data_IF_427444666354
#
_entry.id   IF_427444666354
#
_cell.length_a   1.000
_cell.length_b   1.000
_cell.length_c   1.000
_cell.angle_alpha   90.00
_cell.angle_beta   90.00
_cell.angle_gamma   90.00
#
_symmetry.space_group_name_H-M   'P 1'
#
loop_
_entity.id
_entity.type
_entity.pdbx_description
1 polymer ?
#
# COMPACT_ATOMS: atom_id res chain seq x y z
N UNK A 1 2.28 -13.22 2.80
CA UNK A 1 1.00 -14.03 3.16
C UNK A 1 0.74 -14.24 2.28
N UNK A 2 0.46 -13.24 1.14
CA UNK A 2 0.05 -13.83 -0.62
C UNK A 2 0.77 -14.38 -1.52
N UNK A 3 2.01 -15.00 -0.64
CA UNK A 3 3.26 -15.99 -1.14
C UNK A 3 3.33 -17.47 -0.36
N UNK A 4 2.33 -17.56 0.52
CA UNK A 4 1.90 -19.06 0.94
C UNK A 4 1.31 -19.94 0.37
N UNK A 5 1.72 -20.81 -0.15
CA UNK A 5 0.56 -21.66 -0.85
C UNK A 5 -1.17 -21.54 -0.30
N UNK A 6 -1.27 -21.73 1.01
CA UNK A 6 -2.04 -22.22 1.64
C UNK A 6 -3.14 -20.56 2.00
N UNK A 7 -3.01 -19.60 1.65
CA UNK A 7 -3.15 -18.08 1.82
C UNK A 7 -3.44 -18.00 0.36
N UNK A 8 -2.49 -18.04 -1.08
CA UNK A 8 -3.02 -18.17 -2.37
C UNK A 8 -4.25 -18.64 -2.37
N UNK A 9 -4.40 -19.36 -2.05
CA UNK A 9 -6.29 -20.59 -2.46
C UNK A 9 -7.48 -20.24 -1.82
N UNK A 10 -6.64 -19.32 -0.54
CA UNK A 10 -7.80 -18.70 0.31
C UNK A 10 -8.58 -17.19 -0.47
N UNK A 11 -8.07 -16.80 -1.22
CA UNK A 11 -8.24 -15.16 -1.82
C UNK A 11 -8.10 -15.28 -3.35
N UNK A 12 -9.66 -14.95 -3.71
CA UNK A 12 -10.06 -14.60 -5.02
C UNK A 12 -9.11 -13.60 -5.77
N UNK A 13 -8.82 -12.55 -5.02
CA UNK A 13 -8.01 -11.49 -5.19
C UNK A 13 -7.77 -10.63 -4.09
N UNK A 14 -6.60 -9.42 -4.89
CA UNK A 14 -6.51 -8.06 -3.21
C UNK A 14 -6.59 -6.76 -4.13
N UNK A 15 -6.88 -6.04 -3.18
CA UNK A 15 -6.66 -4.50 -4.21
C UNK A 15 -6.08 -3.77 -3.25
N UNK A 16 -5.44 -3.16 -3.56
CA UNK A 16 -4.28 -2.07 -3.31
C UNK A 16 -4.36 -0.89 -3.33
N UNK A 17 -4.65 -0.16 -2.72
CA UNK A 17 -4.69 1.60 -2.64
C UNK A 17 -3.78 2.20 -2.42
N UNK A 18 -2.66 3.07 -2.81
CA UNK A 18 -1.52 3.72 -2.61
C UNK A 18 -0.68 2.51 -1.63
N UNK A 19 -0.04 1.18 -1.82
CA UNK A 19 0.60 0.05 -0.70
C UNK A 19 1.82 0.73 -0.48
N UNK A 20 2.90 -0.01 0.60
CA UNK A 20 3.40 0.70 1.10
C UNK A 20 4.45 -0.09 0.60
N UNK A 21 5.00 -0.21 -0.93
CA UNK A 21 5.92 -1.27 -1.24
C UNK A 21 7.55 -0.54 -1.35
N UNK A 22 7.75 0.79 -1.15
CA UNK A 22 8.97 1.59 -0.94
C UNK A 22 8.79 2.46 -0.39
N UNK A 23 9.47 2.50 0.87
CA UNK A 23 9.20 4.06 1.30
C UNK A 23 10.98 4.43 1.67
N UNK A 24 10.83 5.48 1.64
CA UNK A 24 12.36 6.32 2.04
C UNK A 24 12.02 6.74 4.01
N UNK A 25 13.53 6.10 4.08
CA UNK A 25 13.91 6.50 5.51
C UNK A 25 13.76 8.16 5.34
N UNK A 26 13.56 8.87 6.81
CA UNK A 26 13.47 10.09 6.90
C UNK A 26 14.98 10.44 6.98
N UNK A 27 16.48 9.86 7.52
CA UNK A 27 17.50 9.88 7.39
C UNK A 27 18.40 8.59 6.95
N UNK A 28 18.98 8.33 6.30
CA UNK A 28 19.61 7.65 5.62
C UNK A 28 20.70 6.84 6.52
N UNK A 29 20.49 7.04 7.93
CA UNK A 29 21.62 6.71 9.20
C UNK A 29 20.36 6.13 9.82
N UNK A 30 18.68 6.41 9.97
CA UNK A 30 17.81 5.76 10.25
C UNK A 30 17.66 3.49 10.19
N UNK A 31 18.59 3.80 8.60
CA UNK A 31 18.08 2.59 8.15
C UNK A 31 19.46 1.56 9.04
N UNK A 32 20.42 2.21 9.26
CA UNK A 32 21.67 1.53 9.76
C UNK A 32 21.47 1.61 11.65
N UNK A 33 20.98 2.20 12.00
CA UNK A 33 20.67 1.93 13.45
C UNK A 33 19.33 1.54 14.14
N UNK A 34 18.22 1.76 13.14
CA UNK A 34 17.10 1.11 13.68
C UNK A 34 17.02 -0.75 14.23
N UNK A 35 17.80 -1.47 13.66
CA UNK A 35 17.75 -3.18 14.16
C UNK A 35 18.27 -2.97 15.65
N UNK A 36 19.57 -2.01 16.05
CA UNK A 36 19.49 -2.25 17.58
C UNK A 36 18.69 -1.28 18.17
N UNK A 37 18.09 -0.10 17.33
CA UNK A 37 16.96 0.49 18.85
C UNK A 37 15.75 -0.21 18.41
N UNK A 38 15.26 -0.98 17.45
CA UNK A 38 14.19 -1.55 17.62
C UNK A 38 14.54 -3.09 18.80
N UNK A 39 15.34 -3.18 19.20
CA UNK A 39 15.49 -4.34 20.01
C UNK A 39 15.42 -3.68 21.48
N UNK A 40 16.67 -2.72 21.73
CA UNK A 40 16.83 -2.06 23.03
C UNK A 40 15.94 -0.87 23.25
N UNK A 41 14.84 -0.32 22.85
CA UNK A 41 14.07 0.61 22.75
C UNK A 41 13.26 0.75 21.58
N UNK A 42 12.37 -0.47 21.60
CA UNK A 42 11.25 -0.58 20.59
C UNK A 42 9.98 0.39 20.52
N UNK A 43 9.65 0.57 21.75
CA UNK A 43 8.78 1.75 21.96
C UNK A 43 9.28 3.33 21.99
N UNK A 44 10.31 3.58 21.87
CA UNK A 44 10.95 5.15 21.40
C UNK A 44 10.31 5.54 20.31
N UNK A 45 9.83 6.97 20.69
CA UNK A 45 9.37 8.18 19.49
C UNK A 45 10.41 8.76 19.01
N UNK A 46 10.49 8.86 17.83
CA UNK A 46 12.08 9.89 17.30
C UNK A 46 11.08 10.94 17.07
N UNK A 47 10.98 12.38 17.51
CA UNK A 47 10.05 13.24 17.21
C UNK A 47 11.03 13.63 15.27
N UNK A 48 11.89 13.56 15.55
CA UNK A 48 12.58 13.84 13.99
C UNK A 48 12.82 13.33 12.90
N UNK A 49 11.76 12.46 13.03
CA UNK A 49 11.25 11.72 11.71
C UNK A 49 10.06 12.22 11.36
N UNK A 50 9.24 12.93 12.07
CA UNK A 50 7.81 13.20 12.37
C UNK A 50 7.24 14.16 10.91
N UNK A 51 7.63 14.24 9.32
CA UNK A 51 6.95 14.60 9.12
C UNK A 51 5.36 15.08 9.16
N UNK A 52 5.11 16.20 10.04
CA UNK A 52 3.71 16.94 10.22
C UNK A 52 3.14 17.70 8.69
N UNK A 53 2.39 17.29 8.30
CA UNK A 53 2.00 18.03 7.03
C UNK A 53 2.80 17.59 5.86
N UNK A 54 2.69 16.54 5.72
CA UNK A 54 2.39 15.93 4.07
C UNK A 54 0.82 15.71 3.86
N UNK A 55 0.46 16.68 2.88
CA UNK A 55 -0.71 16.31 2.28
C UNK A 55 -0.99 14.41 2.03
N UNK A 56 -1.68 14.11 2.37
CA UNK A 56 -2.76 12.70 1.91
C UNK A 56 -3.09 12.59 0.83
N UNK A 57 -4.13 13.98 0.93
CA UNK A 57 -5.22 14.39 0.03
C UNK A 57 -5.26 15.68 -0.47
N UNK A 58 -5.62 15.91 -1.45
CA UNK A 58 -6.10 17.34 -2.16
C UNK A 58 -7.37 17.88 -1.13
N UNK A 59 -8.28 17.34 -0.98
CA UNK A 59 -9.22 17.70 -0.05
C UNK A 59 -9.05 18.05 1.23
N UNK A 60 -9.51 19.66 1.36
CA UNK A 60 -9.45 19.78 2.79
C UNK A 60 -9.87 19.17 4.04
N UNK A 61 -11.54 19.32 3.46
CA UNK A 61 -12.40 19.06 4.37
C UNK A 61 -12.42 17.36 4.78
N UNK A 62 -11.83 16.59 3.57
CA UNK A 62 -11.77 14.90 4.04
C UNK A 62 -10.17 15.17 4.86
N UNK A 63 -9.04 15.85 5.19
CA UNK A 63 -8.06 16.13 5.85
C UNK A 63 -8.65 16.48 7.37
N UNK A 64 -9.21 17.16 7.48
CA UNK A 64 -10.14 17.63 8.60
C UNK A 64 -10.37 16.57 9.06
N UNK A 65 -11.27 16.09 8.53
CA UNK A 65 -12.25 14.66 9.56
C UNK A 65 -10.77 14.04 9.66
N UNK A 66 -9.89 13.41 8.94
CA UNK A 66 -9.09 12.64 9.55
C UNK A 66 -8.42 12.97 10.68
N UNK A 67 -7.58 14.11 10.36
CA UNK A 67 -6.89 14.77 11.56
C UNK A 67 -7.85 15.27 12.52
N UNK A 68 -9.20 15.38 12.94
CA UNK A 68 -9.84 15.89 14.14
C UNK A 68 -10.75 13.98 14.53
N UNK A 69 -10.78 13.26 14.10
CA UNK A 69 -10.52 11.66 14.96
C UNK A 69 -9.78 11.55 15.95
N UNK A 70 -10.32 11.09 16.95
CA UNK A 70 -9.42 11.27 18.11
C UNK A 70 -8.87 8.96 18.12
N UNK A 71 -9.68 8.57 17.15
CA UNK A 71 -8.66 7.26 16.74
C UNK A 71 -7.53 7.52 16.26
N UNK A 72 -7.36 8.59 15.17
CA UNK A 72 -6.14 8.57 14.09
C UNK A 72 -5.17 8.80 15.43
N UNK A 73 -3.76 8.39 14.70
CA UNK A 73 -2.95 8.40 15.83
C UNK A 73 -1.90 9.46 14.60
N UNK A 74 -1.77 10.57 15.60
CA UNK A 74 -1.35 11.82 14.91
C UNK A 74 0.36 11.85 15.95
N UNK A 75 0.99 10.92 16.80
CA UNK A 75 2.40 10.78 17.09
C UNK A 75 3.64 10.70 16.21
N UNK A 76 4.83 10.61 16.29
CA UNK A 76 5.68 10.45 15.84
C UNK A 76 5.50 8.69 15.61
N UNK A 77 6.08 8.10 14.65
CA UNK A 77 5.99 6.75 14.68
C UNK A 77 7.27 5.85 15.38
N UNK A 78 6.95 4.71 16.23
CA UNK A 78 7.58 3.97 17.30
C UNK A 78 8.66 3.71 16.10
N UNK A 79 10.18 3.48 16.89
CA UNK A 79 11.28 2.75 16.29
C UNK A 79 11.11 1.50 15.96
N UNK A 80 10.36 0.48 16.24
CA UNK A 80 10.11 -1.02 15.63
C UNK A 80 9.50 -0.54 14.49
N UNK A 81 7.74 0.15 14.62
CA UNK A 81 6.85 -0.05 13.68
C UNK A 81 7.87 0.70 12.40
N UNK A 82 8.70 1.62 12.28
CA UNK A 82 10.04 2.15 11.01
C UNK A 82 10.63 1.19 11.28
N UNK A 83 11.29 0.48 11.70
CA UNK A 83 12.07 -0.55 11.27
C UNK A 83 11.44 -1.57 10.17
N UNK A 84 10.29 -2.27 11.12
CA UNK A 84 9.49 -3.63 10.31
C UNK A 84 8.78 -2.90 8.84
N UNK A 85 8.41 -2.01 8.72
CA UNK A 85 8.38 -1.16 7.73
C UNK A 85 9.46 -1.48 6.54
N UNK A 86 10.60 -0.78 7.21
CA UNK A 86 11.43 -0.85 5.86
C UNK A 86 12.01 -2.33 5.37
N UNK A 87 12.26 -3.17 7.14
CA UNK A 87 12.14 -4.59 6.70
C UNK A 87 10.99 -5.43 5.97
N UNK A 88 10.37 -4.94 5.80
CA UNK A 88 8.76 -5.29 5.12
C UNK A 88 8.95 -4.73 3.44
N UNK A 89 9.44 -3.72 3.34
CA UNK A 89 9.27 -3.22 2.27
C UNK A 89 10.46 -3.59 1.52
N UNK A 90 11.53 -4.01 1.94
CA UNK A 90 12.89 -4.23 1.24
C UNK A 90 13.00 -5.78 0.93
N UNK A 91 12.06 -6.75 2.24
CA UNK A 91 11.23 -8.01 1.48
C UNK A 91 10.47 -7.83 0.46
N UNK A 92 9.44 -7.46 0.15
CA UNK A 92 8.74 -6.99 -1.10
C UNK A 92 9.42 -7.26 -2.42
N UNK A 93 9.92 -5.97 -2.33
CA UNK A 93 10.68 -5.34 -3.77
C UNK A 93 11.63 -6.42 -4.12
N UNK A 94 12.25 -7.08 -3.66
CA UNK A 94 13.19 -8.55 -3.79
C UNK A 94 12.39 -9.44 -4.22
N UNK A 95 10.97 -9.66 -3.62
CA UNK A 95 10.21 -11.02 -4.35
C UNK A 95 8.40 -10.71 -4.75
N UNK A 96 8.94 -9.74 -5.75
CA UNK A 96 7.78 -9.29 -6.34
C UNK A 96 7.15 -10.38 -7.42
N UNK A 97 8.50 -10.93 -7.83
CA UNK A 97 8.40 -12.20 -8.86
C UNK A 97 7.70 -13.55 -8.41
N UNK A 98 7.17 -13.31 -6.79
CA UNK A 98 6.61 -14.74 -5.98
C UNK A 98 5.10 -14.35 -5.83
N UNK A 99 4.84 -13.14 -6.50
CA UNK A 99 3.32 -12.98 -6.38
C UNK A 99 2.44 -13.37 -7.89
N UNK A 100 1.54 -14.40 -7.44
CA UNK A 100 1.04 -15.27 -8.27
C UNK A 100 -0.60 -14.61 -7.90
N UNK A 101 -0.93 -14.03 -6.92
CA UNK A 101 -2.57 -13.61 -6.16
C UNK A 101 -3.10 -12.77 -7.49
N UNK A 102 -4.18 -12.85 -7.29
CA UNK A 102 -4.66 -11.56 -8.54
C UNK A 102 -4.97 -10.70 -8.13
N UNK A 103 -4.63 -9.46 -8.37
CA UNK A 103 -4.65 -8.17 -7.96
C UNK A 103 -4.74 -6.97 -8.12
N UNK A 104 -5.62 -6.14 -8.09
CA UNK A 104 -5.53 -4.11 -8.58
C UNK A 104 -4.77 -3.45 -7.67
N UNK A 105 -3.63 -3.05 -8.42
CA UNK A 105 -2.95 -1.79 -7.86
C UNK A 105 -3.49 -0.52 -8.05
N UNK A 106 -3.68 0.50 -7.35
CA UNK A 106 -4.61 1.86 -7.35
C UNK A 106 -3.37 2.87 -6.93
N UNK A 107 -2.72 4.03 -7.41
CA UNK A 107 -1.77 5.23 -6.81
C UNK A 107 -1.74 6.33 -7.71
N UNK A 108 -1.82 6.92 -6.73
CA UNK A 108 -1.26 8.46 -7.36
C UNK A 108 -0.18 8.95 -7.56
N UNK A 109 0.10 9.35 -8.75
CA UNK A 109 1.43 9.92 -9.49
C UNK A 109 2.36 11.17 -8.61
N UNK A 110 1.10 11.96 -7.73
CA UNK A 110 1.95 12.82 -6.44
C UNK A 110 2.03 12.23 -5.18
N UNK A 111 1.94 11.02 -5.14
CA UNK A 111 2.42 10.27 -3.68
C UNK A 111 3.37 10.62 -3.27
N UNK A 112 3.32 11.31 -1.65
CA UNK A 112 4.69 11.97 -1.05
C UNK A 112 5.12 10.55 0.01
N UNK A 113 4.07 9.81 0.72
CA UNK A 113 4.29 8.68 1.32
C UNK A 113 5.02 7.68 0.79
N UNK A 114 3.96 6.84 -0.17
CA UNK A 114 4.71 5.49 -0.86
C UNK A 114 5.21 5.97 -2.15
N UNK A 115 6.13 5.17 -2.68
CA UNK A 115 6.38 5.69 -4.14
C UNK A 115 5.61 5.07 -5.09
N UNK A 116 4.69 5.59 -6.14
CA UNK A 116 4.12 5.16 -6.98
C UNK A 116 4.78 4.38 -8.34
N UNK A 117 6.23 4.49 -8.42
CA UNK A 117 7.38 3.32 -9.24
C UNK A 117 7.27 2.21 -8.69
N UNK A 118 6.96 1.94 -7.30
CA UNK A 118 7.17 0.18 -6.68
C UNK A 118 5.61 -0.28 -6.88
N UNK A 119 4.75 0.37 -7.66
CA UNK A 119 3.42 -0.24 -7.75
C UNK A 119 3.59 -0.50 -9.36
N UNK A 120 4.18 0.43 -9.92
CA UNK A 120 4.75 -0.01 -11.48
C UNK A 120 5.45 -1.35 -11.14
N UNK A 121 6.70 -1.52 -10.82
CA UNK A 121 7.44 -2.34 -10.74
C UNK A 121 6.96 -3.82 -10.04
N UNK A 122 5.73 -3.83 -8.86
CA UNK A 122 5.18 -4.73 -8.37
C UNK A 122 4.10 -5.62 -9.65
N UNK A 123 3.99 -4.53 -10.52
CA UNK A 123 2.66 -5.02 -11.67
C UNK A 123 3.43 -5.64 -12.86
N UNK A 124 4.90 -5.03 -13.23
CA UNK A 124 5.56 -5.34 -14.28
C UNK A 124 6.22 -6.91 -13.93
N UNK A 125 6.51 -7.18 -12.36
CA UNK A 125 7.10 -8.10 -12.13
C UNK A 125 6.45 -9.32 -11.69
N UNK A 126 5.38 -9.28 -11.01
CA UNK A 126 4.80 -9.74 -10.31
C UNK A 126 4.16 -11.07 -11.69
N UNK A 127 4.19 -12.47 -11.80
CA UNK A 127 3.74 -13.48 -12.58
C UNK A 127 2.21 -13.67 -12.34
N UNK A 128 1.47 -12.79 -11.41
CA UNK A 128 -0.33 -12.50 -11.46
C UNK A 128 -0.93 -12.47 -12.65
N UNK A 129 -1.90 -13.71 -13.27
CA UNK A 129 -2.37 -13.65 -14.55
C UNK A 129 -3.42 -12.81 -14.64
N UNK A 130 -4.47 -12.61 -13.54
CA UNK A 130 -5.24 -12.08 -13.16
C UNK A 130 -4.78 -10.17 -12.66
N UNK A 131 -4.49 -9.59 -13.38
CA UNK A 131 -3.50 -8.23 -12.37
C UNK A 131 -3.83 -6.89 -13.34
N UNK A 132 -3.74 -6.12 -12.44
CA UNK A 132 -4.22 -4.58 -13.20
C UNK A 132 -3.71 -3.24 -12.68
N UNK A 133 -3.41 -2.06 -12.88
CA UNK A 133 -2.60 -0.94 -12.37
C UNK A 133 -3.29 -0.22 -12.85
N UNK A 134 -3.94 0.92 -11.85
CA UNK A 134 -4.48 2.38 -12.21
C UNK A 134 -3.80 3.40 -11.46
N UNK A 135 -2.69 4.92 -12.44
CA UNK A 135 -2.20 5.59 -11.69
C UNK A 135 -3.04 6.66 -11.94
N UNK A 136 -3.30 7.31 -10.89
CA UNK A 136 -3.75 8.79 -11.16
C UNK A 136 -3.58 9.84 -11.65
N UNK A 137 -3.12 10.53 -12.54
CA UNK A 137 -2.21 11.74 -12.45
C UNK A 137 -2.41 12.68 -11.31
N UNK A 138 -1.79 13.42 -10.80
CA UNK A 138 -2.10 14.67 -9.47
C UNK A 138 -2.50 14.49 -8.55
N UNK A 139 -2.96 12.83 -8.05
CA UNK A 139 -2.88 12.31 -6.66
C UNK A 139 -2.50 12.29 -5.68
N UNK A 140 -2.70 12.43 -4.64
CA UNK A 140 -1.68 12.06 -3.09
C UNK A 140 -2.37 10.67 -3.01
N UNK A 141 -1.75 10.38 -1.75
CA UNK A 141 -1.72 8.96 -1.03
C UNK A 141 -3.11 7.81 -0.37
N UNK A 142 -3.82 9.03 -0.09
CA UNK A 142 -5.25 8.62 0.08
C UNK A 142 -6.33 8.89 -0.31
N UNK A 143 -6.29 7.80 -1.63
CA UNK A 143 -7.52 7.75 -2.92
C UNK A 143 -8.80 8.19 -2.95
N UNK A 144 -9.02 7.25 -1.94
CA UNK A 144 -10.52 7.45 -1.43
C UNK A 144 -10.86 8.40 -0.80
N UNK A 145 -9.87 9.24 -0.48
CA UNK A 145 -10.24 10.53 0.29
C UNK A 145 -9.80 11.76 -0.63
N UNK A 146 -9.39 11.38 -2.03
CA UNK A 146 -9.50 12.28 -2.95
C UNK A 146 -10.76 13.33 -3.56
N UNK A 147 -10.90 13.88 -4.11
CA UNK A 147 -12.09 15.09 -4.45
C UNK A 147 -12.49 13.89 -5.52
N UNK A 148 -12.12 13.08 -6.07
CA UNK A 148 -12.84 12.17 -7.37
C UNK A 148 -12.90 10.58 -6.44
N UNK A 149 -12.88 10.41 -5.06
CA UNK A 149 -13.21 9.16 -4.65
C UNK A 149 -14.12 8.75 -4.94
N UNK A 150 -15.34 8.61 -6.10
CA UNK A 150 -16.27 8.14 -6.35
C UNK A 150 -15.69 7.34 -7.60
N UNK A 151 -14.88 8.01 -8.28
CA UNK A 151 -14.42 7.39 -9.76
C UNK A 151 -13.03 6.33 -9.27
N UNK A 152 -12.18 6.72 -7.97
CA UNK A 152 -11.26 5.32 -7.62
C UNK A 152 -12.56 4.42 -6.96
N UNK A 153 -13.74 4.49 -6.24
CA UNK A 153 -14.19 3.53 -5.48
C UNK A 153 -15.21 2.89 -6.83
N UNK A 154 -15.65 3.32 -7.99
CA UNK A 154 -16.09 2.78 -9.19
C UNK A 154 -15.24 1.59 -9.27
N UNK A 155 -14.00 2.32 -9.85
CA UNK A 155 -12.83 1.06 -10.65
C UNK A 155 -12.60 0.14 -9.67
N UNK A 156 -12.34 0.23 -8.10
CA UNK A 156 -11.93 -1.09 -7.46
C UNK A 156 -13.51 -1.86 -7.90
N UNK A 157 -14.58 -1.36 -7.32
CA UNK A 157 -15.71 -2.10 -7.88
C UNK A 157 -15.71 -2.85 -9.11
N UNK A 158 -15.58 -2.46 -10.06
CA UNK A 158 -15.34 -2.82 -11.82
C UNK A 158 -14.60 -3.85 -12.01
N UNK A 159 -13.18 -3.40 -10.96
CA UNK A 159 -12.25 -4.32 -10.93
C UNK A 159 -12.52 -6.14 -10.52
N UNK A 160 -13.39 -5.90 -8.92
CA UNK A 160 -13.72 -6.68 -8.65
C UNK A 160 -14.70 -7.82 -8.91
N UNK A 161 -15.87 -7.16 -9.45
CA UNK A 161 -17.00 -7.53 -10.42
C UNK A 161 -16.33 -8.45 -11.51
N UNK A 162 -15.41 -7.99 -12.39
CA UNK A 162 -14.69 -8.57 -13.65
C UNK A 162 -14.05 -10.26 -13.16
N UNK A 163 -13.56 -9.79 -11.79
CA UNK A 163 -12.90 -11.08 -11.65
C UNK A 163 -13.67 -11.79 -10.87
N UNK A 164 -14.98 -11.36 -10.28
CA UNK A 164 -16.20 -12.67 -9.97
C UNK A 164 -16.42 -13.52 -11.27
N UNK A 165 -16.54 -12.72 -12.26
CA UNK A 165 -17.48 -13.01 -13.35
C UNK A 165 -16.22 -14.39 -13.91
N UNK A 166 -14.77 -13.61 -14.27
CA UNK A 166 -13.90 -14.70 -14.16
C UNK A 166 -13.54 -16.35 -13.65
N UNK A 167 -13.78 -15.86 -12.53
CA UNK A 167 -14.10 -17.52 -11.27
C UNK A 167 -15.17 -17.70 -11.82
N UNK A 168 -16.42 -17.56 -11.89
CA UNK A 168 -17.74 -18.51 -12.32
C UNK A 168 -17.35 -18.42 -13.61
N UNK A 169 -16.98 -18.19 -14.67
CA UNK A 169 -16.89 -18.60 -15.94
C UNK A 169 -15.80 -19.72 -15.90
N UNK A 170 -14.79 -19.79 -15.18
CA UNK A 170 -14.31 -20.76 -14.78
C UNK A 170 -14.20 -22.26 -14.84
N UNK A 171 -15.54 -22.29 -13.84
CA UNK A 171 -16.10 -22.53 -12.66
C UNK A 171 -17.32 -23.51 -13.75
N UNK A 172 -18.07 -22.86 -14.77
CA UNK A 172 -18.78 -23.33 -15.30
C UNK A 172 -18.54 -23.91 -16.85
N UNK A 173 -17.02 -23.97 -17.00
CA UNK A 173 -16.06 -24.95 -18.16
C UNK A 173 -15.98 -25.69 -17.67
N UNK A 174 -16.11 -26.58 -16.48
CA UNK A 174 -15.71 -27.31 -16.06
C UNK A 174 -16.39 -28.63 -15.33
N UNK A 175 -18.02 -28.33 -16.55
CA UNK A 175 -18.62 -29.37 -16.13
C UNK A 175 -19.40 -30.27 -17.78
#
# INVERSE_FOLDING_TARGET
>A
AASSPSIEDMLAGIVLTSPALRVKPAHPIVGAIAPFFSLVAPRFQFKGANKRGIPVSRDPEALLAKYSDPLVYTGPIRVRTGHEILRITAYLTRNFKSVTVPFFVLHGTEDKVTDPLASQDLYNQAPSVFKDIKLYDGFLHDLLFEPEREDVGRDIIDWMMKRLDDVNGSAAGLW
#
